data_IF_579071815655
#
_entry.id   IF_579071815655
#
_cell.length_a   1.000
_cell.length_b   1.000
_cell.length_c   1.000
_cell.angle_alpha   90.00
_cell.angle_beta   90.00
_cell.angle_gamma   90.00
#
_symmetry.space_group_name_H-M   'P 1'
#
loop_
_entity.id
_entity.type
_entity.pdbx_description
1 polymer ?
#
# COMPACT_ATOMS: atom_id res chain seq x y z
N UNK A 1 11.96 -28.28 42.75
CA UNK A 1 11.89 -26.55 42.34
C UNK A 1 10.61 -26.88 41.63
N UNK A 2 9.22 -26.20 41.89
CA UNK A 2 8.31 -27.04 41.96
C UNK A 2 7.50 -26.70 40.75
N UNK A 3 6.41 -27.48 39.91
CA UNK A 3 5.86 -26.68 38.86
C UNK A 3 4.62 -25.19 39.04
N UNK A 4 4.94 -25.22 39.65
CA UNK A 4 3.77 -24.10 40.96
C UNK A 4 3.90 -22.56 40.54
N UNK A 5 4.74 -22.18 40.05
CA UNK A 5 4.63 -20.46 39.79
C UNK A 5 4.48 -20.52 37.79
N UNK A 6 3.89 -20.95 36.98
CA UNK A 6 3.54 -20.85 35.75
C UNK A 6 2.26 -20.45 35.91
N UNK A 7 1.51 -20.73 37.20
CA UNK A 7 -0.13 -20.12 36.71
C UNK A 7 -0.68 -18.85 37.42
N UNK A 8 0.43 -18.50 37.70
CA UNK A 8 0.40 -16.85 37.97
C UNK A 8 0.23 -15.51 37.23
N UNK A 9 1.01 -16.12 35.77
CA UNK A 9 1.44 -15.15 35.05
C UNK A 9 0.01 -14.95 33.85
N UNK A 10 -0.73 -15.60 33.77
CA UNK A 10 -1.37 -15.69 32.45
C UNK A 10 -2.61 -15.10 33.30
N UNK A 11 -2.95 -14.35 34.57
CA UNK A 11 -4.16 -14.19 34.83
C UNK A 11 -4.24 -12.58 35.42
N UNK A 12 -3.32 -12.11 34.11
CA UNK A 12 -3.08 -10.19 34.37
C UNK A 12 -2.14 -9.98 33.18
N UNK A 13 -2.86 -10.28 31.90
CA UNK A 13 -2.28 -9.55 30.82
C UNK A 13 -3.95 -9.55 29.87
N UNK A 14 -5.15 -8.60 30.93
CA UNK A 14 -6.11 -8.02 30.57
C UNK A 14 -5.68 -6.52 30.19
N UNK A 15 -4.86 -6.53 28.38
CA UNK A 15 -4.69 -5.78 28.23
C UNK A 15 -5.70 -4.85 27.53
N UNK A 16 -6.09 -3.73 28.59
CA UNK A 16 -6.78 -3.27 28.10
C UNK A 16 -5.96 -1.59 27.60
N UNK A 17 -6.27 -1.29 26.20
CA UNK A 17 -5.72 -0.26 25.33
C UNK A 17 -6.74 0.43 25.35
N UNK A 18 -6.92 1.29 26.76
CA UNK A 18 -7.45 2.46 26.97
C UNK A 18 -6.60 3.58 26.36
N UNK A 19 -5.99 3.43 24.97
CA UNK A 19 -5.43 4.79 24.56
C UNK A 19 -6.92 5.37 23.95
N UNK A 20 -6.92 6.67 24.44
CA UNK A 20 -7.93 7.85 24.22
C UNK A 20 -8.27 7.73 22.82
N UNK A 21 -6.86 8.19 22.14
CA UNK A 21 -6.60 7.50 20.67
C UNK A 21 -7.42 7.37 20.03
N UNK A 22 -6.60 5.51 20.18
CA UNK A 22 -7.35 4.70 19.68
C UNK A 22 -8.97 4.49 19.02
N UNK A 23 -9.53 4.86 20.60
CA UNK A 23 -11.12 4.56 20.72
C UNK A 23 -11.83 6.12 20.00
N UNK A 24 -10.85 7.55 19.44
CA UNK A 24 -11.34 8.32 18.33
C UNK A 24 -11.23 8.13 17.15
N UNK A 25 -10.10 7.34 17.25
CA UNK A 25 -9.98 6.76 15.95
C UNK A 25 -10.70 5.77 14.98
N UNK A 26 -11.16 4.96 16.32
CA UNK A 26 -12.26 3.86 15.77
C UNK A 26 -13.78 4.40 15.76
N UNK A 27 -14.07 5.69 16.43
CA UNK A 27 -15.21 6.17 15.49
C UNK A 27 -15.28 7.11 14.67
N UNK A 28 -13.86 7.64 13.97
CA UNK A 28 -14.24 8.32 12.61
C UNK A 28 -13.59 7.28 11.60
N UNK A 29 -13.26 6.19 11.94
CA UNK A 29 -12.98 5.22 10.71
C UNK A 29 -14.74 4.47 10.34
N UNK A 30 -15.24 4.30 11.31
CA UNK A 30 -16.96 3.63 11.54
C UNK A 30 -17.83 4.68 10.87
N UNK A 31 -17.27 5.47 10.87
CA UNK A 31 -18.53 6.47 10.34
C UNK A 31 -18.49 6.49 8.37
N UNK A 32 -16.72 6.20 8.25
CA UNK A 32 -16.30 6.26 6.70
C UNK A 32 -16.89 4.93 6.21
N UNK A 33 -16.43 4.12 6.78
CA UNK A 33 -16.97 2.60 6.81
C UNK A 33 -18.39 2.01 7.05
N UNK A 34 -19.37 3.14 7.65
CA UNK A 34 -20.71 2.47 7.27
C UNK A 34 -21.48 2.98 5.58
N UNK A 35 -20.72 3.40 5.15
CA UNK A 35 -20.81 4.31 4.24
C UNK A 35 -20.70 3.72 2.13
N UNK A 36 -19.97 2.71 2.31
CA UNK A 36 -19.30 2.10 1.19
C UNK A 36 -19.52 0.26 0.70
N UNK A 37 -20.97 0.67 -0.12
CA UNK A 37 -21.29 -0.22 -1.08
C UNK A 37 -20.17 -0.59 -1.82
N UNK A 38 -19.11 -1.85 -1.82
CA UNK A 38 -17.56 -1.81 -2.44
C UNK A 38 -17.88 -2.53 -3.52
N UNK A 39 -18.59 -2.80 -4.55
CA UNK A 39 -18.65 -3.44 -6.04
C UNK A 39 -18.73 -2.75 -6.75
N UNK A 40 -19.69 -1.42 -6.86
CA UNK A 40 -19.67 -0.58 -7.54
C UNK A 40 -19.25 0.68 -8.23
N UNK A 41 -18.69 0.98 -7.23
CA UNK A 41 -17.51 2.09 -7.20
C UNK A 41 -16.28 1.85 -8.50
N UNK A 42 -16.03 1.39 -8.13
CA UNK A 42 -14.49 0.71 -9.12
C UNK A 42 -14.66 0.57 -10.79
N UNK A 43 -15.91 -0.10 -10.88
CA UNK A 43 -16.66 0.12 -12.35
C UNK A 43 -16.79 1.81 -12.87
N UNK A 44 -17.54 2.72 -11.82
CA UNK A 44 -17.56 3.74 -12.14
C UNK A 44 -16.35 5.15 -12.57
N UNK A 45 -15.68 4.86 -11.82
CA UNK A 45 -14.37 5.66 -11.81
C UNK A 45 -13.42 5.16 -12.71
N UNK A 46 -13.34 3.85 -13.34
CA UNK A 46 -13.09 3.68 -14.41
C UNK A 46 -13.95 3.35 -15.73
N UNK A 47 -15.02 3.89 -15.73
CA UNK A 47 -16.17 3.83 -16.72
C UNK A 47 -16.68 5.24 -17.03
N UNK A 48 -15.75 6.26 -16.64
CA UNK A 48 -15.63 7.33 -17.21
C UNK A 48 -14.26 7.59 -17.98
N UNK A 49 -13.45 6.67 -18.06
CA UNK A 49 -12.28 6.51 -19.18
C UNK A 49 -12.81 6.21 -20.57
N UNK A 50 -13.80 6.42 -21.08
CA UNK A 50 -14.78 6.34 -22.41
C UNK A 50 -15.39 7.01 -23.19
N UNK A 51 -15.76 8.10 -23.08
CA UNK A 51 -17.17 8.73 -24.09
C UNK A 51 -16.31 9.97 -25.03
N UNK A 52 -15.21 9.84 -25.65
CA UNK A 52 -15.68 10.30 -27.24
C UNK A 52 -14.89 9.18 -28.45
N UNK A 53 -15.39 8.56 -28.95
CA UNK A 53 -15.68 7.92 -29.58
C UNK A 53 -15.11 8.16 -31.37
N UNK A 54 -14.13 8.45 -31.22
CA UNK A 54 -13.63 8.92 -32.60
C UNK A 54 -12.27 8.24 -33.16
N UNK A 55 -11.70 7.18 -33.03
CA UNK A 55 -10.58 6.94 -33.48
C UNK A 55 -10.17 5.41 -33.82
N UNK A 56 -9.95 4.98 -34.94
CA UNK A 56 -9.54 3.70 -35.60
C UNK A 56 -9.34 2.64 -34.66
N UNK A 57 -9.75 1.30 -35.31
CA UNK A 57 -9.97 -0.23 -34.73
C UNK A 57 -8.12 -0.63 -33.96
N UNK A 58 -8.13 0.05 -33.15
CA UNK A 58 -6.65 -0.71 -32.51
C UNK A 58 -7.12 -1.24 -31.32
N UNK A 59 -6.77 -2.75 -31.72
CA UNK A 59 -7.01 -4.10 -31.18
C UNK A 59 -6.83 -3.99 -29.71
N UNK A 60 -8.25 -3.84 -29.15
CA UNK A 60 -8.09 -4.19 -27.73
C UNK A 60 -7.54 -5.07 -27.20
N UNK A 61 -6.35 -4.77 -26.38
CA UNK A 61 -5.69 -6.31 -25.48
C UNK A 61 -6.65 -6.90 -25.12
N UNK A 62 -6.50 -7.97 -25.54
CA UNK A 62 -6.86 -10.02 -25.18
C UNK A 62 -6.69 -9.83 -23.95
N UNK A 63 -6.91 -9.74 -22.86
CA UNK A 63 -6.80 -9.88 -20.82
C UNK A 63 -6.02 -11.43 -20.76
N UNK A 64 -6.83 -12.11 -21.78
CA UNK A 64 -5.89 -13.98 -22.11
C UNK A 64 -6.01 -14.05 -23.35
N UNK A 65 -5.06 -15.07 -23.80
CA UNK A 65 -5.16 -15.78 -25.18
C UNK A 65 -5.78 -17.21 -24.58
N UNK A 66 -7.49 -17.92 -25.20
CA UNK A 66 -7.58 -19.08 -25.31
C UNK A 66 -6.46 -19.96 -26.00
N UNK A 67 -5.94 -20.72 -25.49
CA UNK A 67 -4.95 -22.08 -25.69
C UNK A 67 -5.75 -23.47 -26.25
N UNK A 68 -6.87 -23.23 -25.87
CA UNK A 68 -7.59 -24.64 -25.82
C UNK A 68 -7.73 -25.20 -24.77
N UNK A 69 -8.53 -26.63 -24.97
CA UNK A 69 -8.51 -27.32 -23.98
C UNK A 69 -8.80 -26.87 -22.01
N UNK A 70 -9.01 -25.68 -22.14
CA UNK A 70 -9.24 -25.44 -20.71
C UNK A 70 -8.17 -24.36 -19.85
N UNK A 71 -7.03 -24.66 -21.54
CA UNK A 71 -5.43 -23.26 -20.70
C UNK A 71 -5.68 -22.13 -21.46
N UNK A 72 -4.99 -21.29 -20.51
CA UNK A 72 -5.23 -19.43 -20.90
C UNK A 72 -3.65 -19.11 -20.70
N UNK A 73 -3.32 -18.31 -21.99
CA UNK A 73 -2.14 -17.36 -21.41
C UNK A 73 -2.78 -16.33 -21.18
N UNK A 74 -2.27 -15.91 -20.38
CA UNK A 74 -2.64 -14.20 -19.87
C UNK A 74 -1.32 -13.51 -20.60
N UNK A 75 -2.38 -12.37 -21.50
CA UNK A 75 -1.73 -10.89 -21.79
C UNK A 75 -0.98 -10.28 -20.39
N UNK A 76 0.55 -9.89 -20.70
CA UNK A 76 0.70 -8.68 -19.91
C UNK A 76 0.28 -7.46 -20.14
N UNK A 77 0.51 -6.70 -19.53
CA UNK A 77 0.02 -5.25 -19.59
C UNK A 77 1.17 -4.71 -20.02
N UNK A 78 0.80 -3.43 -20.86
CA UNK A 78 1.68 -2.86 -21.52
C UNK A 78 1.73 -1.17 -20.54
N UNK A 79 2.86 -0.83 -21.20
CA UNK A 79 2.70 0.66 -20.70
C UNK A 79 1.92 1.70 -21.34
N UNK A 80 1.36 2.10 -20.73
CA UNK A 80 0.81 3.44 -20.87
C UNK A 80 1.73 4.75 -21.86
N UNK A 81 1.56 4.65 -23.53
CA UNK A 81 2.17 5.14 -24.26
C UNK A 81 1.67 6.48 -24.30
N UNK A 82 2.46 7.18 -24.68
CA UNK A 82 2.07 8.94 -24.69
C UNK A 82 1.03 9.67 -25.33
N UNK A 83 0.46 8.63 -26.31
CA UNK A 83 -0.87 8.43 -27.09
C UNK A 83 -1.96 8.61 -25.88
N UNK A 84 -1.69 7.66 -24.97
CA UNK A 84 -3.20 7.45 -23.84
C UNK A 84 -3.46 8.96 -23.17
N UNK A 85 -4.54 8.87 -23.41
CA UNK A 85 -4.83 10.27 -22.68
C UNK A 85 -6.02 9.99 -21.25
N UNK A 86 -5.07 9.55 -20.49
CA UNK A 86 -5.22 8.60 -18.95
C UNK A 86 -5.04 9.74 -17.63
N UNK A 87 -5.81 9.86 -17.29
CA UNK A 87 -5.66 10.17 -15.55
C UNK A 87 -4.61 9.84 -14.99
N UNK A 88 -3.65 10.28 -14.45
CA UNK A 88 -2.52 10.09 -13.60
C UNK A 88 -2.63 9.33 -12.22
N UNK A 89 -2.98 7.92 -11.80
CA UNK A 89 -3.65 7.98 -10.90
C UNK A 89 -2.71 6.61 -10.05
N UNK A 90 -2.12 7.58 -8.67
CA UNK A 90 -1.47 6.78 -7.55
C UNK A 90 -1.98 5.82 -6.60
N UNK A 91 -1.99 4.79 -6.81
CA UNK A 91 -2.58 3.82 -6.00
C UNK A 91 -1.12 3.97 -4.58
N UNK A 92 -1.97 4.48 -3.42
CA UNK A 92 -1.00 4.72 -2.50
C UNK A 92 -1.37 4.12 -1.28
N UNK A 93 -0.70 3.31 -0.45
CA UNK A 93 -0.63 1.93 0.59
C UNK A 93 0.40 2.29 1.48
N UNK A 94 -0.16 1.74 2.73
CA UNK A 94 1.13 1.16 3.86
C UNK A 94 1.86 -0.30 2.98
N UNK A 95 2.87 -0.63 3.79
CA UNK A 95 3.53 -1.90 2.97
C UNK A 95 2.70 -2.88 3.79
N UNK A 96 2.33 -3.99 2.36
CA UNK A 96 2.04 -4.90 2.38
C UNK A 96 -0.16 -4.40 2.82
N UNK A 97 -0.07 -3.88 2.85
CA UNK A 97 -1.98 -3.62 2.92
C UNK A 97 -2.43 -4.11 2.09
N UNK A 98 -2.05 -4.72 0.46
CA UNK A 98 -2.46 -5.36 -0.51
C UNK A 98 -2.44 -4.40 -2.01
N UNK A 99 -1.27 -3.64 -1.72
CA UNK A 99 -0.72 -3.12 -2.98
C UNK A 99 -0.85 -4.55 -4.33
N UNK A 100 -0.11 -5.61 -3.88
CA UNK A 100 -0.01 -6.06 -4.98
C UNK A 100 -0.91 -6.84 -5.68
N UNK A 101 -1.99 -6.99 -4.55
CA UNK A 101 -3.34 -7.59 -5.50
C UNK A 101 -3.81 -6.24 -6.37
N UNK A 102 -3.75 -5.12 -5.84
CA UNK A 102 -4.49 -3.40 -6.07
C UNK A 102 -3.56 -3.48 -8.12
N UNK A 103 -2.45 -3.66 -8.13
CA UNK A 103 -1.87 -3.86 -9.08
C UNK A 103 -1.91 -4.44 -10.20
N UNK A 104 -2.42 -6.07 -9.96
CA UNK A 104 -2.52 -6.58 -11.07
C UNK A 104 -4.55 -6.81 -11.42
N UNK A 105 -5.12 -6.28 -10.31
CA UNK A 105 -5.69 -6.05 -10.53
C UNK A 105 -6.21 -5.33 -12.24
N UNK A 106 -5.57 -3.84 -11.11
CA UNK A 106 -5.64 -2.59 -12.42
C UNK A 106 -4.88 -2.87 -13.57
N UNK A 107 -3.54 -3.78 -13.94
CA UNK A 107 -3.24 -3.85 -14.89
C UNK A 107 -4.15 -4.86 -15.60
N UNK A 108 -4.58 -5.75 -15.07
CA UNK A 108 -5.98 -6.53 -15.62
C UNK A 108 -6.73 -6.70 -16.34
N UNK A 109 -7.63 -5.51 -15.83
CA UNK A 109 -8.56 -4.24 -16.25
C UNK A 109 -8.27 -3.52 -17.10
N UNK A 110 -7.19 -2.90 -17.27
CA UNK A 110 -6.87 -1.29 -18.11
C UNK A 110 -5.99 -1.75 -18.94
N UNK A 111 -5.13 -3.12 -19.03
CA UNK A 111 -4.06 -3.23 -19.65
C UNK A 111 -3.04 -2.68 -19.50
N UNK A 112 -2.92 -1.42 -18.68
CA UNK A 112 -1.68 -0.06 -18.57
C UNK A 112 -1.18 -1.11 -17.40
N UNK A 113 0.23 -0.80 -17.62
CA UNK A 113 1.37 -1.26 -16.32
C UNK A 113 1.22 -0.75 -15.49
N UNK A 114 1.54 -1.00 -14.49
CA UNK A 114 1.85 0.21 -13.03
C UNK A 114 3.16 0.27 -13.11
N UNK A 115 3.77 1.58 -12.56
CA UNK A 115 4.62 1.71 -12.51
C UNK A 115 4.89 1.91 -10.77
N UNK A 116 6.12 1.87 -10.45
CA UNK A 116 6.35 2.12 -8.89
C UNK A 116 7.32 3.21 -8.58
N UNK A 117 7.78 3.67 -7.05
CA UNK A 117 8.33 4.26 -6.66
C UNK A 117 9.68 4.61 -6.86
N UNK A 118 10.07 3.53 -7.69
CA UNK A 118 12.11 2.94 -7.97
C UNK A 118 12.36 2.95 -9.41
N UNK A 119 11.17 3.29 -10.14
CA UNK A 119 11.09 3.05 -11.74
C UNK A 119 11.57 1.87 -12.00
N UNK A 120 11.07 0.75 -11.28
CA UNK A 120 11.47 -0.94 -11.66
C UNK A 120 10.58 -1.58 -12.58
N UNK A 121 9.67 -0.79 -13.00
CA UNK A 121 8.63 -1.02 -14.33
C UNK A 121 8.67 -1.19 -15.79
N UNK A 122 10.13 -0.47 -16.11
CA UNK A 122 10.45 -0.35 -17.35
C UNK A 122 10.44 0.97 -17.94
N UNK A 123 10.84 1.25 -19.27
CA UNK A 123 10.97 2.55 -19.94
C UNK A 123 9.78 3.10 -19.82
N UNK A 124 8.74 2.69 -19.60
CA UNK A 124 7.22 3.39 -19.93
C UNK A 124 7.20 4.33 -18.51
N UNK A 125 8.22 4.27 -17.39
CA UNK A 125 8.09 4.70 -15.74
C UNK A 125 9.02 6.12 -16.19
N UNK A 126 9.92 5.84 -17.12
CA UNK A 126 10.50 7.77 -17.29
C UNK A 126 9.82 8.50 -17.64
N UNK A 127 8.46 8.27 -18.65
CA UNK A 127 7.44 9.14 -19.08
C UNK A 127 6.62 9.37 -18.23
N UNK A 128 6.68 8.83 -17.23
CA UNK A 128 5.79 8.94 -15.59
C UNK A 128 4.01 9.00 -15.99
N UNK A 129 3.31 8.51 -17.14
CA UNK A 129 2.06 8.41 -17.57
C UNK A 129 1.20 7.61 -16.65
N UNK A 130 0.16 8.00 -16.45
CA UNK A 130 -0.71 6.72 -15.91
C UNK A 130 -0.34 5.81 -14.25
N UNK A 131 -0.52 4.96 -14.77
CA UNK A 131 -0.60 4.29 -13.11
C UNK A 131 0.33 4.03 -12.61
N UNK A 132 0.63 4.44 -10.99
CA UNK A 132 1.80 4.34 -10.36
C UNK A 132 0.98 3.72 -9.07
N UNK A 133 2.57 2.80 -8.18
CA UNK A 133 1.95 2.83 -6.93
C UNK A 133 2.93 3.08 -5.86
N UNK A 134 2.55 3.63 -4.68
CA UNK A 134 3.38 4.10 -3.58
C UNK A 134 3.40 3.66 -2.45
N UNK A 135 4.55 3.74 -1.65
CA UNK A 135 4.36 3.41 -0.21
C UNK A 135 4.55 4.64 0.79
N UNK A 136 4.68 6.21 0.02
CA UNK A 136 4.54 7.52 0.29
C UNK A 136 3.64 7.38 1.59
N UNK A 137 4.05 8.06 2.42
CA UNK A 137 4.65 8.63 2.97
C UNK A 137 5.62 7.79 4.00
N UNK A 138 5.21 5.94 3.85
CA UNK A 138 5.92 5.69 4.74
C UNK A 138 7.65 5.92 4.09
N UNK A 139 8.20 5.54 5.11
CA UNK A 139 9.91 5.01 5.38
C UNK A 139 10.35 4.20 3.57
N UNK A 140 9.83 3.46 3.11
CA UNK A 140 9.66 2.76 2.26
C UNK A 140 9.85 3.18 0.91
N UNK A 141 8.82 4.34 0.44
CA UNK A 141 8.17 4.79 0.13
C UNK A 141 8.98 6.42 0.22
N UNK A 142 9.40 6.89 -1.56
CA UNK A 142 9.72 8.12 -1.95
C UNK A 142 8.89 8.93 -3.08
N UNK A 143 9.15 10.33 -2.94
CA UNK A 143 8.26 11.09 -4.06
C UNK A 143 9.01 10.90 -5.59
N UNK A 144 8.47 10.11 -6.06
CA UNK A 144 9.19 9.84 -7.15
C UNK A 144 8.42 10.35 -8.75
N UNK A 145 7.17 10.50 -8.43
CA UNK A 145 6.09 10.97 -9.83
C UNK A 145 5.82 12.66 -9.92
N UNK A 146 6.54 13.22 -9.10
CA UNK A 146 6.49 14.73 -9.36
C UNK A 146 5.26 14.84 -9.31
N UNK A 147 4.84 15.95 -10.21
CA UNK A 147 3.38 16.42 -10.88
C UNK A 147 2.55 16.11 -11.66
N UNK A 148 3.06 14.49 -11.78
CA UNK A 148 2.53 13.71 -12.76
C UNK A 148 1.05 13.07 -12.59
N UNK A 149 0.71 13.43 -11.64
CA UNK A 149 -0.40 12.53 -10.71
C UNK A 149 -1.71 13.62 -10.71
N UNK A 150 -2.59 12.95 -10.97
CA UNK A 150 -3.56 13.51 -10.93
C UNK A 150 -4.38 13.39 -9.82
N UNK A 151 -4.41 12.14 -9.02
CA UNK A 151 -5.44 11.44 -8.91
C UNK A 151 -5.20 10.44 -7.47
N UNK A 152 -5.89 10.37 -6.58
CA UNK A 152 -5.03 9.15 -5.35
C UNK A 152 -5.84 8.35 -5.05
N UNK A 153 -5.83 6.61 -5.38
CA UNK A 153 -6.55 5.57 -4.86
C UNK A 153 -5.98 5.39 -3.32
N UNK A 154 -6.23 5.38 -2.15
CA UNK A 154 -5.80 5.22 -1.35
C UNK A 154 -6.14 3.39 -0.47
N UNK A 155 -5.28 2.45 -0.40
CA UNK A 155 -5.24 0.96 -0.50
C UNK A 155 -5.28 1.17 1.33
N UNK A 156 -6.18 0.51 1.96
CA UNK A 156 -5.91 0.58 3.45
C UNK A 156 -6.35 -1.11 4.05
N UNK A 157 -5.64 -1.45 4.73
CA UNK A 157 -6.02 -3.07 5.34
C UNK A 157 -5.61 -2.80 7.00
N UNK A 158 -6.64 -3.60 7.40
CA UNK A 158 -6.49 -3.33 8.99
C UNK A 158 -4.68 -3.54 9.54
N UNK A 159 -4.69 -2.62 10.45
CA UNK A 159 -3.32 -2.64 11.23
C UNK A 159 -2.70 -3.93 11.66
N UNK A 160 -3.69 -4.91 12.16
CA UNK A 160 -3.52 -6.37 12.72
C UNK A 160 -3.02 -7.15 11.89
N UNK A 161 -3.53 -7.06 10.49
CA UNK A 161 -2.75 -7.74 8.99
C UNK A 161 -1.67 -6.92 8.50
N UNK A 162 -1.92 -5.58 8.10
CA UNK A 162 -0.57 -5.18 7.57
C UNK A 162 0.50 -4.92 8.21
N UNK A 163 1.14 -4.88 9.28
CA UNK A 163 2.03 -4.71 10.05
C UNK A 163 2.88 -6.09 10.07
N UNK A 164 2.02 -7.53 10.93
CA UNK A 164 2.73 -8.46 10.51
C UNK A 164 3.19 -8.80 9.42
N UNK A 165 2.26 -8.86 8.19
CA UNK A 165 2.97 -9.33 6.88
C UNK A 165 3.97 -8.03 6.56
N UNK A 166 4.23 -7.22 6.68
CA UNK A 166 5.24 -6.11 6.20
C UNK A 166 6.38 -6.79 7.21
N UNK A 167 6.42 -6.94 8.17
CA UNK A 167 7.83 -7.72 8.72
C UNK A 167 7.73 -9.18 8.44
N UNK A 168 6.76 -9.94 7.92
CA UNK A 168 7.63 -10.89 7.32
C UNK A 168 7.60 -10.67 6.02
N UNK A 169 7.17 -10.14 5.27
CA UNK A 169 8.59 -9.57 3.98
C UNK A 169 9.43 -9.20 4.54
N UNK A 170 10.09 -8.15 5.43
CA UNK A 170 10.89 -7.86 6.03
C UNK A 170 11.89 -8.88 5.78
N UNK A 171 11.26 -10.07 6.73
CA UNK A 171 12.01 -11.47 7.22
C UNK A 171 12.41 -12.10 5.50
N UNK A 172 11.88 -12.08 5.15
CA UNK A 172 12.25 -12.96 3.68
C UNK A 172 13.23 -12.28 2.88
N UNK A 173 12.96 -10.78 3.35
CA UNK A 173 14.25 -10.23 2.26
C UNK A 173 15.47 -10.24 3.18
N UNK A 174 15.61 -10.74 4.48
CA UNK A 174 16.94 -10.72 5.36
C UNK A 174 17.21 -9.48 5.91
N UNK A 175 15.72 -8.65 5.90
CA UNK A 175 15.71 -6.93 6.04
C UNK A 175 16.79 -6.13 5.73
N UNK A 176 17.19 -6.95 4.14
CA UNK A 176 17.55 -5.79 3.30
C UNK A 176 17.09 -4.22 3.74
N UNK A 177 18.40 -3.29 3.76
CA UNK A 177 18.55 -1.90 3.96
C UNK A 177 18.75 -1.36 2.39
N UNK A 178 19.28 -1.83 1.38
CA UNK A 178 19.30 -1.83 -0.06
C UNK A 178 18.52 -2.15 -1.31
N UNK A 179 18.18 -2.08 -2.40
CA UNK A 179 17.66 -2.50 -3.49
C UNK A 179 18.36 -4.13 -3.72
N UNK A 180 19.72 -4.28 -4.08
CA UNK A 180 20.42 -4.34 -4.32
C UNK A 180 20.72 -5.92 -3.57
N UNK A 181 20.27 -5.93 -2.22
CA UNK A 181 20.28 -6.70 -1.42
C UNK A 181 18.58 -7.64 -1.16
N UNK A 182 18.04 -7.03 -1.49
CA UNK A 182 16.40 -6.68 -1.43
C UNK A 182 16.05 -7.80 -2.53
N UNK A 183 16.48 -7.18 -3.98
CA UNK A 183 16.77 -8.14 -5.00
C UNK A 183 17.34 -9.41 -5.22
N UNK A 184 18.39 -9.51 -4.36
CA UNK A 184 18.59 -10.92 -4.21
C UNK A 184 17.98 -12.00 -3.38
N UNK A 185 16.82 -11.84 -3.17
CA UNK A 185 15.64 -12.48 -1.88
C UNK A 185 14.67 -12.34 -2.57
N UNK A 186 13.75 -11.39 -3.68
CA UNK A 186 12.88 -11.60 -4.23
C UNK A 186 12.39 -12.57 -4.72
N UNK A 187 12.60 -13.55 -4.88
CA UNK A 187 12.09 -14.82 -5.20
C UNK A 187 11.46 -15.66 -3.77
N UNK A 188 11.97 -14.89 -2.72
CA UNK A 188 11.52 -15.45 -1.29
C UNK A 188 9.97 -14.59 -0.65
N UNK A 189 9.90 -13.36 -1.60
CA UNK A 189 8.83 -12.75 -0.86
C UNK A 189 7.28 -13.99 -1.33
N UNK A 190 6.00 -13.25 0.17
CA UNK A 190 5.16 -13.85 -0.04
C UNK A 190 4.95 -15.68 0.08
N UNK A 191 6.35 -16.22 0.26
CA UNK A 191 6.35 -17.07 0.53
C UNK A 191 5.80 -18.36 1.98
N UNK A 192 6.56 -17.12 3.04
CA UNK A 192 6.80 -18.16 4.39
C UNK A 192 6.52 -16.82 5.18
N UNK A 193 6.59 -17.28 6.38
CA UNK A 193 6.70 -16.32 8.14
C UNK A 193 7.89 -16.53 8.83
N UNK A 194 8.43 -15.22 9.10
CA UNK A 194 9.38 -15.03 10.26
C UNK A 194 9.40 -16.24 11.51
N UNK A 195 10.41 -16.63 11.88
CA UNK A 195 10.03 -17.49 12.79
C UNK A 195 9.57 -16.40 14.62
N UNK A 196 8.45 -17.11 15.09
CA UNK A 196 7.92 -16.52 15.90
C UNK A 196 9.09 -15.77 16.83
N UNK A 197 10.29 -16.25 17.37
CA UNK A 197 11.03 -15.55 18.09
C UNK A 197 11.64 -14.18 17.56
N UNK A 198 11.83 -14.55 16.11
CA UNK A 198 12.30 -12.96 15.28
C UNK A 198 10.91 -12.31 15.38
N UNK A 199 9.90 -12.75 15.06
CA UNK A 199 8.61 -12.09 15.14
C UNK A 199 8.15 -11.07 16.06
N UNK A 200 8.73 -11.87 17.71
CA UNK A 200 8.79 -10.48 19.18
C UNK A 200 9.39 -10.33 19.12
N UNK A 201 10.81 -10.40 19.00
CA UNK A 201 11.94 -9.38 18.60
C UNK A 201 11.46 -8.00 18.03
N UNK A 202 11.47 -8.33 16.46
CA UNK A 202 10.40 -7.16 15.93
C UNK A 202 9.62 -6.30 16.64
N UNK A 203 8.54 -7.02 16.73
CA UNK A 203 7.45 -6.55 17.47
C UNK A 203 7.70 -5.34 18.73
N UNK A 204 8.78 -6.62 19.92
CA UNK A 204 9.18 -5.35 21.10
C UNK A 204 9.96 -4.05 20.54
N UNK A 205 10.48 -4.29 19.39
CA UNK A 205 11.41 -3.35 18.74
C UNK A 205 10.46 -2.06 17.92
N UNK A 206 9.86 -2.59 16.84
CA UNK A 206 9.08 -1.54 16.55
C UNK A 206 7.59 -1.60 16.43
N UNK A 207 7.08 -1.79 16.85
CA UNK A 207 5.59 -2.15 17.36
C UNK A 207 4.88 -0.60 17.42
N UNK A 208 5.22 0.38 18.26
CA UNK A 208 4.75 1.43 18.31
C UNK A 208 5.21 2.50 17.47
N UNK A 209 6.34 2.28 16.85
CA UNK A 209 6.62 3.13 15.08
C UNK A 209 6.01 2.67 14.66
N UNK A 210 5.99 1.53 14.19
CA UNK A 210 4.90 0.86 12.71
C UNK A 210 3.45 1.14 13.05
N UNK A 211 2.81 1.01 14.69
CA UNK A 211 1.45 1.53 14.76
C UNK A 211 1.04 3.37 14.00
N UNK A 212 2.68 4.26 14.58
CA UNK A 212 2.44 5.52 14.03
C UNK A 212 2.44 5.56 12.63
N UNK A 213 3.64 5.08 12.23
CA UNK A 213 3.91 4.85 10.41
C UNK A 213 2.16 4.63 9.73
N UNK A 214 1.69 3.56 10.24
CA UNK A 214 0.05 3.09 9.56
C UNK A 214 -0.97 4.01 10.20
N UNK A 215 -1.09 4.55 10.61
CA UNK A 215 -1.89 5.89 11.13
C UNK A 215 -1.14 7.31 10.32
N UNK A 216 -0.14 7.78 10.63
CA UNK A 216 0.58 8.48 9.99
C UNK A 216 0.30 8.73 8.19
N UNK A 217 0.34 7.31 7.51
CA UNK A 217 0.21 7.29 6.28
C UNK A 217 -1.39 7.23 5.97
N UNK A 218 -2.41 6.97 7.01
CA UNK A 218 -3.61 7.19 6.63
C UNK A 218 -3.87 8.60 6.68
N UNK A 219 -3.65 9.71 7.53
CA UNK A 219 -3.67 10.82 8.30
C UNK A 219 -3.32 11.37 6.75
N UNK A 220 -2.24 11.34 6.81
CA UNK A 220 -1.51 11.49 5.61
C UNK A 220 -2.59 12.01 4.33
N UNK A 221 -2.95 11.13 3.83
CA UNK A 221 -4.01 10.89 2.49
C UNK A 221 -5.05 11.27 2.75
N UNK A 222 -5.81 11.11 4.15
CA UNK A 222 -7.30 11.78 4.47
C UNK A 222 -7.53 13.35 4.86
N UNK A 223 -6.10 13.86 5.15
CA UNK A 223 -6.22 15.21 5.60
C UNK A 223 -5.59 16.27 4.21
N UNK A 224 -5.26 15.23 2.85
CA UNK A 224 -4.95 16.13 2.65
C UNK A 224 -3.58 16.90 2.49
N UNK A 225 -2.24 15.55 3.04
CA UNK A 225 -0.84 16.10 2.99
C UNK A 225 -0.52 16.63 4.95
N UNK A 226 -1.03 16.04 5.60
CA UNK A 226 -0.75 16.68 7.05
C UNK A 226 0.87 15.80 6.86
N UNK A 227 2.06 16.91 7.18
CA UNK A 227 3.27 16.32 7.90
C UNK A 227 3.38 15.93 8.88
N UNK A 228 4.54 14.57 8.72
CA UNK A 228 4.41 14.37 10.45
C UNK A 228 6.18 14.13 10.33
N UNK A 229 6.91 14.38 9.27
CA UNK A 229 8.14 14.28 9.64
C UNK A 229 9.34 15.92 9.30
N UNK A 230 10.06 15.48 9.98
CA UNK A 230 10.93 17.15 9.25
C UNK A 230 12.07 16.89 7.82
N UNK A 231 12.63 15.66 7.77
CA UNK A 231 13.52 15.15 6.86
C UNK A 231 13.13 15.43 5.44
N UNK A 232 14.11 15.50 4.15
CA UNK A 232 13.60 15.16 3.23
C UNK A 232 13.01 13.72 2.56
N UNK A 233 12.14 13.67 1.88
CA UNK A 233 11.76 12.63 1.52
C UNK A 233 13.01 11.06 1.23
N UNK A 234 13.86 11.89 0.55
CA UNK A 234 14.89 10.57 0.43
C UNK A 234 15.77 10.47 1.61
N UNK A 235 15.87 11.57 2.70
CA UNK A 235 16.22 11.43 3.62
C UNK A 235 15.75 10.71 4.29
N UNK A 236 14.66 10.42 4.77
CA UNK A 236 14.00 9.22 5.55
C UNK A 236 14.04 7.68 4.82
N UNK A 237 14.78 6.89 3.28
CA UNK A 237 14.76 6.14 3.24
C UNK A 237 16.49 5.63 3.51
N UNK A 238 16.63 4.81 4.76
CA UNK A 238 17.96 4.44 4.90
C UNK A 238 18.64 5.00 5.91
N UNK A 239 18.22 6.13 6.65
CA UNK A 239 19.39 7.26 8.13
C UNK A 239 18.43 6.89 9.03
N UNK A 240 18.95 6.70 9.96
CA UNK A 240 18.12 6.36 11.41
C UNK A 240 19.09 7.67 12.43
N UNK A 241 18.71 8.46 12.94
CA UNK A 241 16.95 8.70 13.40
C UNK A 241 16.18 9.43 12.93
N UNK A 242 15.09 9.31 12.72
CA UNK A 242 13.84 10.02 11.70
C UNK A 242 13.10 10.92 12.49
N UNK A 243 13.01 12.42 12.31
CA UNK A 243 12.67 13.31 13.00
C UNK A 243 11.10 13.22 13.11
N UNK A 244 10.57 13.09 14.02
CA UNK A 244 8.72 13.27 13.62
C UNK A 244 8.57 14.30 14.37
N UNK A 245 7.17 15.17 13.58
CA UNK A 245 7.00 16.24 14.23
C UNK A 245 5.98 16.00 15.40
N UNK A 246 6.05 16.65 16.49
CA UNK A 246 5.60 16.92 17.76
C UNK A 246 3.60 17.29 17.30
N UNK A 247 2.84 16.54 17.70
CA UNK A 247 1.47 17.19 17.58
C UNK A 247 1.08 18.45 17.43
N UNK A 248 2.11 19.27 17.96
CA UNK A 248 1.75 20.62 18.08
C UNK A 248 2.45 21.28 17.36
N UNK A 249 3.79 20.90 16.39
CA UNK A 249 4.11 21.14 15.31
C UNK A 249 3.24 21.02 14.14
N UNK A 250 2.79 19.47 13.56
CA UNK A 250 1.97 19.22 13.16
C UNK A 250 0.98 20.29 12.10
N UNK A 251 0.90 21.29 13.67
CA UNK A 251 -1.03 21.82 13.06
C UNK A 251 -0.50 22.69 12.08
N UNK A 252 -0.96 22.75 11.35
CA UNK A 252 -0.88 23.70 9.90
C UNK A 252 -0.06 23.34 8.95
N UNK A 253 0.80 22.30 8.96
CA UNK A 253 1.81 21.83 8.15
C UNK A 253 1.17 20.92 7.39
N UNK A 254 1.61 21.23 5.90
CA UNK A 254 1.31 20.47 4.86
C UNK A 254 2.54 19.43 4.27
N UNK A 255 2.79 18.93 3.46
CA UNK A 255 3.63 18.72 2.63
C UNK A 255 3.04 19.20 1.14
N UNK A 256 4.70 19.42 0.82
CA UNK A 256 4.68 20.95 -0.37
C UNK A 256 4.55 19.70 -1.25
N UNK A 257 4.58 18.75 -1.52
CA UNK A 257 4.29 18.01 -2.84
C UNK A 257 2.42 17.90 -3.42
N UNK A 258 2.12 17.68 -1.75
CA UNK A 258 0.19 17.92 -1.65
C UNK A 258 -0.15 19.70 -2.03
N UNK A 259 0.58 20.37 -2.11
CA UNK A 259 0.13 21.89 -2.25
C UNK A 259 0.79 21.81 -3.63
N UNK A 260 1.34 21.48 -4.14
CA UNK A 260 2.22 22.07 -5.49
C UNK A 260 2.41 21.06 -6.66
N UNK A 261 1.87 19.72 -6.46
CA UNK A 261 2.15 18.60 -7.51
C UNK A 261 0.81 17.89 -7.90
N UNK A 262 0.01 17.64 -6.58
CA UNK A 262 -0.80 16.43 -6.81
C UNK A 262 -1.85 16.76 -5.53
N UNK A 263 -3.16 16.79 -5.52
CA UNK A 263 -4.41 16.70 -4.72
C UNK A 263 -4.44 15.52 -3.86
N UNK A 264 -3.55 15.17 -2.69
CA UNK A 264 -3.34 13.91 -2.05
C UNK A 264 -4.42 13.42 -1.23
N UNK A 265 -5.48 14.61 -1.52
CA UNK A 265 -7.13 13.48 -0.67
C UNK A 265 -7.82 12.66 -1.86
N UNK A 266 -7.95 11.28 -1.13
CA UNK A 266 -7.94 10.40 -2.07
C UNK A 266 -9.51 10.40 -2.82
N UNK A 267 -9.70 9.75 -4.30
CA UNK A 267 -10.86 9.96 -4.94
C UNK A 267 -11.82 8.72 -4.66
N UNK A 268 -10.79 7.59 -4.08
CA UNK A 268 -10.93 6.33 -3.79
C UNK A 268 -10.36 5.68 -2.62
N UNK A 269 -11.41 4.80 -1.95
CA UNK A 269 -10.55 4.20 -1.20
C UNK A 269 -10.90 2.39 -1.16
N UNK A 270 -9.88 1.91 -1.39
CA UNK A 270 -9.88 0.35 -1.60
C UNK A 270 -9.15 -0.40 -0.32
N UNK A 271 -10.22 -1.78 -0.19
CA UNK A 271 -9.50 -2.68 0.88
C UNK A 271 -10.09 -4.11 0.50
N UNK A 272 -9.03 -4.61 1.00
CA UNK A 272 -9.18 -6.15 0.36
C UNK A 272 -9.58 -6.95 1.87
N UNK A 273 -9.56 -6.92 2.65
CA UNK A 273 -9.91 -7.55 3.97
C UNK A 273 -11.52 -8.36 4.11
N UNK A 274 -12.43 -8.78 3.17
CA UNK A 274 -12.89 -9.38 2.89
C UNK A 274 -12.20 -11.06 2.23
N UNK A 275 -11.49 -10.52 1.30
CA UNK A 275 -10.69 -11.62 0.04
C UNK A 275 -9.52 -12.68 0.85
N UNK A 276 -9.92 -12.73 1.91
CA UNK A 276 -9.01 -13.77 3.42
C UNK A 276 -9.38 -15.20 2.79
N UNK A 277 -9.56 -15.46 2.29
CA UNK A 277 -9.97 -17.48 1.86
C UNK A 277 -9.02 -17.91 1.71
N UNK A 278 -8.31 -18.77 2.83
CA UNK A 278 -6.92 -19.68 2.53
C UNK A 278 -6.63 -20.62 1.90
N UNK A 279 -7.78 -20.89 1.03
CA UNK A 279 -7.37 -21.88 -0.44
C UNK A 279 -7.65 -21.22 -1.43
N UNK A 280 -8.63 -20.46 -1.55
CA UNK A 280 -8.46 -19.62 -2.95
C UNK A 280 -8.15 -17.69 -3.06
N UNK A 281 -8.29 -17.74 -1.74
CA UNK A 281 -7.55 -16.09 -1.89
C UNK A 281 -6.15 -15.50 -2.44
N UNK A 282 -5.89 -14.56 -2.53
CA UNK A 282 -4.24 -14.02 -3.14
C UNK A 282 -2.82 -14.18 -1.85
N UNK A 283 -2.19 -15.08 -1.98
CA UNK A 283 -1.50 -15.78 -1.20
C UNK A 283 -0.77 -14.52 -0.12
N UNK A 284 -0.74 -12.94 -0.51
CA UNK A 284 -0.52 -11.73 -0.06
C UNK A 284 -1.38 -11.28 0.89
N UNK A 285 -2.99 -11.96 0.89
CA UNK A 285 -3.63 -11.41 2.01
C UNK A 285 -4.39 -12.50 2.49
N UNK A 286 -3.79 -13.87 2.69
CA UNK A 286 -3.61 -15.00 3.08
C UNK A 286 -2.44 -15.29 4.64
N UNK A 287 -1.86 -13.97 4.19
CA UNK A 287 -1.02 -14.06 5.15
C UNK A 287 -1.50 -13.50 6.96
N UNK A 288 -1.66 -14.24 7.87
CA UNK A 288 -2.17 -13.69 9.10
C UNK A 288 -1.84 -14.15 10.13
#
# INVERSE_FOLDING_TARGET
>A
FSIAKQRSFLSRMSLRITSKRFKRYVRRLHVVLSLGFSFMVMHKLLGHMSTTDNRDSKVKRKISIDLGGGKCKWTDAVPAGKEHDIYGTLFASYPAAGMRVTWQHTEAISGIQVGDDFHLGGDGAKDKVGLLKTQYPHLEGIWSWGSNMDQVILVIRNPRWAIPSYHSLLYEIHYAHDWETAYEYIDNTFQYRAPFDNWIKWRDYRFDEEIDLWMWHIDFYMEGGTQYWMDLDFERNGQWPFHFLTDTERIGRKDPHCIYDLDCFPKAIVTYEKMINANTGPTELSKI
#
